data_IF_706543358418
#
_entry.id   IF_706543358418
#
_cell.length_a   1.000
_cell.length_b   1.000
_cell.length_c   1.000
_cell.angle_alpha   90.00
_cell.angle_beta   90.00
_cell.angle_gamma   90.00
#
_symmetry.space_group_name_H-M   'P 1'
#
loop_
_entity.id
_entity.type
_entity.pdbx_description
1 polymer ?
#
# COMPACT_ATOMS: atom_id res chain seq x y z
N UNK A 1 6.20 -3.60 16.36
CA UNK A 1 5.24 -2.18 15.90
C UNK A 1 3.87 -1.89 16.86
N UNK A 2 3.62 -0.67 16.74
CA UNK A 2 2.24 -0.30 17.67
C UNK A 2 1.33 -0.28 16.49
N UNK A 3 0.00 -1.51 16.93
CA UNK A 3 -1.05 -1.35 16.02
C UNK A 3 -1.93 0.03 16.29
N UNK A 4 -1.20 0.88 16.72
CA UNK A 4 -2.20 1.97 16.89
C UNK A 4 -2.39 2.91 15.82
N UNK A 5 -1.61 2.93 15.12
CA UNK A 5 -1.27 3.60 13.64
C UNK A 5 -0.86 3.49 12.45
N UNK A 6 -2.23 2.06 12.32
CA UNK A 6 -2.26 1.96 11.31
C UNK A 6 -3.84 1.85 10.63
N UNK A 7 -3.75 2.32 9.54
CA UNK A 7 -4.84 2.30 8.86
C UNK A 7 -5.20 1.22 7.65
N UNK A 8 -6.32 0.54 7.98
CA UNK A 8 -6.51 -0.91 7.05
C UNK A 8 -7.64 -0.11 5.92
N UNK A 9 -6.82 -0.33 4.69
CA UNK A 9 -7.79 0.23 3.93
C UNK A 9 -8.44 -0.49 3.06
N UNK A 10 -8.28 -1.92 2.68
CA UNK A 10 -8.90 -2.84 2.85
C UNK A 10 -8.95 -4.27 3.67
N UNK A 11 -10.35 -4.96 3.50
CA UNK A 11 -10.06 -6.52 3.71
C UNK A 11 -8.90 -7.46 2.78
N UNK A 12 -9.17 -8.48 2.99
CA UNK A 12 -8.74 -9.92 2.44
C UNK A 12 -9.30 -10.15 0.98
N UNK A 13 -8.01 -10.10 0.05
CA UNK A 13 -8.34 -10.73 -1.33
C UNK A 13 -7.24 -11.31 -1.75
N UNK A 14 -7.20 -11.56 -3.02
CA UNK A 14 -6.44 -12.51 -3.98
C UNK A 14 -5.71 -11.81 -4.87
N UNK A 15 -4.22 -11.76 -4.86
CA UNK A 15 -3.68 -11.10 -5.77
C UNK A 15 -2.70 -12.06 -7.25
N UNK A 16 -2.74 -11.84 -7.69
CA UNK A 16 -2.46 -12.45 -9.12
C UNK A 16 -0.86 -12.34 -9.68
N UNK A 17 0.22 -12.68 -9.63
CA UNK A 17 1.73 -12.12 -10.12
C UNK A 17 1.23 -12.91 -12.08
N UNK A 18 2.45 -12.16 -11.96
CA UNK A 18 2.46 -12.57 -13.99
C UNK A 18 2.39 -13.87 -14.18
N UNK A 19 3.13 -14.88 -13.03
CA UNK A 19 2.92 -16.30 -13.80
C UNK A 19 1.64 -16.93 -14.03
N UNK A 20 0.92 -16.15 -13.03
CA UNK A 20 -0.48 -16.72 -12.75
C UNK A 20 -0.73 -17.22 -11.99
N UNK A 21 0.12 -16.95 -10.97
CA UNK A 21 0.07 -17.71 -9.49
C UNK A 21 -0.77 -16.62 -8.50
N UNK A 22 -2.23 -17.25 -7.67
CA UNK A 22 -2.72 -16.56 -6.67
C UNK A 22 -1.91 -16.43 -5.10
N UNK A 23 -1.73 -15.27 -4.87
CA UNK A 23 -1.35 -14.98 -3.77
C UNK A 23 -2.94 -14.07 -2.40
N UNK A 24 -2.69 -14.97 -1.48
CA UNK A 24 -3.86 -14.61 -0.66
C UNK A 24 -3.20 -13.38 0.72
N UNK A 25 -4.06 -12.19 -0.04
CA UNK A 25 -3.53 -10.86 1.01
C UNK A 25 -4.19 -10.77 2.06
N UNK A 26 -4.06 -10.25 3.20
CA UNK A 26 -4.73 -9.87 4.52
C UNK A 26 -5.39 -9.00 4.20
N UNK A 27 -4.40 -7.83 3.98
CA UNK A 27 -4.83 -6.66 4.01
C UNK A 27 -3.62 -5.43 3.37
N UNK A 28 -4.69 -4.48 2.91
CA UNK A 28 -3.81 -3.16 2.35
C UNK A 28 -3.60 -2.16 3.30
N UNK A 29 -2.40 -1.91 3.80
CA UNK A 29 -2.53 -0.35 5.09
C UNK A 29 -1.22 0.20 5.02
N UNK A 30 -1.75 1.61 5.71
CA UNK A 30 -1.05 2.40 5.71
C UNK A 30 -0.58 2.93 7.25
N UNK A 31 0.05 3.74 7.11
CA UNK A 31 0.87 3.95 8.70
C UNK A 31 -0.50 5.90 8.63
N UNK A 32 -1.10 6.24 9.64
CA UNK A 32 -2.12 7.22 9.90
C UNK A 32 -1.07 8.44 9.68
N UNK A 33 -0.25 8.20 10.44
CA UNK A 33 0.40 9.79 10.20
C UNK A 33 1.99 9.46 9.22
N UNK A 34 2.42 10.79 8.54
CA UNK A 34 3.65 10.66 7.68
C UNK A 34 4.22 12.09 6.92
N UNK A 35 5.30 12.21 6.82
CA UNK A 35 5.71 12.93 5.83
C UNK A 35 6.07 12.97 4.05
N UNK A 36 4.83 13.80 3.37
CA UNK A 36 4.93 13.62 1.79
C UNK A 36 4.43 12.21 1.61
N UNK A 37 5.33 11.67 0.95
CA UNK A 37 4.72 10.43 -0.09
C UNK A 37 4.55 9.19 0.73
N UNK A 38 3.14 8.03 0.65
CA UNK A 38 2.75 7.32 1.78
C UNK A 38 3.35 5.85 0.93
N UNK A 39 3.65 5.41 1.96
CA UNK A 39 4.17 4.02 1.34
C UNK A 39 3.06 2.64 2.19
N UNK A 40 2.52 2.02 1.33
CA UNK A 40 1.31 1.20 0.88
C UNK A 40 1.74 0.08 1.27
N UNK A 41 1.95 -1.10 1.95
CA UNK A 41 1.52 -2.22 2.55
C UNK A 41 0.86 -3.49 2.37
N UNK A 42 1.24 -4.18 1.93
CA UNK A 42 0.08 -5.25 1.67
C UNK A 42 1.01 -7.03 2.09
N UNK A 43 0.01 -6.74 3.42
CA UNK A 43 0.69 -8.18 4.05
C UNK A 43 0.04 -9.36 3.46
N UNK A 44 0.60 -10.29 2.98
CA UNK A 44 0.42 -12.33 2.55
C UNK A 44 0.78 -13.26 3.37
N UNK A 45 -0.29 -14.03 3.34
CA UNK A 45 -0.53 -15.44 4.10
C UNK A 45 0.56 -15.81 3.84
N UNK A 46 1.39 -16.12 2.52
CA UNK A 46 2.45 -16.74 1.80
C UNK A 46 3.22 -15.88 1.87
N UNK A 47 4.53 -16.47 0.86
CA UNK A 47 5.54 -16.02 0.30
C UNK A 47 5.19 -15.14 -0.73
N UNK A 48 5.87 -14.05 -0.95
CA UNK A 48 6.36 -13.28 -2.43
C UNK A 48 7.50 -13.29 -2.44
N UNK A 49 8.55 -13.53 -2.28
CA UNK A 49 10.04 -13.26 -2.69
C UNK A 49 10.24 -13.24 -3.66
N UNK A 50 10.89 -11.77 -3.81
CA UNK A 50 11.14 -11.50 -5.18
C UNK A 50 10.13 -10.92 -6.39
N UNK A 51 9.07 -11.09 -5.93
CA UNK A 51 7.94 -10.36 -6.68
C UNK A 51 7.41 -9.07 -6.53
N UNK A 52 8.42 -8.33 -5.37
CA UNK A 52 8.17 -6.79 -5.45
C UNK A 52 8.38 -5.77 -6.41
N UNK A 53 8.04 -6.35 -7.87
CA UNK A 53 8.66 -5.70 -9.03
C UNK A 53 7.60 -6.35 -9.76
N UNK A 54 6.84 -7.47 -9.83
CA UNK A 54 5.83 -7.87 -10.66
C UNK A 54 4.96 -6.98 -10.66
N UNK A 55 5.43 -6.55 -12.28
CA UNK A 55 3.92 -5.63 -12.38
C UNK A 55 2.08 -6.22 -12.60
N UNK A 56 2.40 -7.40 -12.75
CA UNK A 56 0.85 -8.01 -12.44
C UNK A 56 0.07 -7.87 -10.85
N UNK A 57 0.82 -8.19 -9.83
CA UNK A 57 0.70 -8.41 -8.52
C UNK A 57 0.28 -7.29 -8.10
N UNK A 58 1.40 -5.69 -8.77
CA UNK A 58 1.32 -4.95 -8.75
C UNK A 58 -0.29 -4.31 -8.84
N UNK A 59 -0.25 -4.70 -10.19
CA UNK A 59 -1.87 -4.51 -10.50
C UNK A 59 -3.07 -4.70 -9.75
N UNK A 60 -3.07 -5.98 -9.38
CA UNK A 60 -3.93 -6.61 -8.67
C UNK A 60 -4.08 -5.87 -7.27
N UNK A 61 -3.07 -5.42 -6.38
CA UNK A 61 -3.32 -4.66 -5.89
C UNK A 61 -4.06 -3.14 -5.90
N UNK A 62 -3.56 -2.26 -6.69
CA UNK A 62 -4.23 -1.49 -7.42
C UNK A 62 -5.95 -1.76 -8.15
N UNK A 63 -5.84 -2.86 -8.23
CA UNK A 63 -7.18 -3.51 -8.62
C UNK A 63 -8.05 -3.24 -7.44
N UNK A 64 -7.52 -3.85 -6.03
CA UNK A 64 -8.56 -3.89 -4.81
C UNK A 64 -8.08 -2.20 -4.34
N UNK A 65 -7.69 -1.31 -3.82
CA UNK A 65 -7.66 -0.10 -4.01
C UNK A 65 -8.73 0.57 -4.58
N UNK A 66 -9.08 0.01 -6.12
CA UNK A 66 -10.04 1.05 -6.43
C UNK A 66 -11.32 0.22 -5.95
N UNK A 67 -11.22 -0.89 -5.51
CA UNK A 67 -12.53 -1.35 -5.09
C UNK A 67 -13.14 -0.55 -3.77
N UNK A 68 -12.15 -0.18 -2.95
CA UNK A 68 -12.12 0.88 -1.70
C UNK A 68 -12.39 1.98 -2.17
N UNK A 69 -12.37 2.54 -3.44
CA UNK A 69 -12.60 4.22 -3.52
C UNK A 69 -11.15 4.74 -4.39
N UNK A 70 -10.31 4.54 -4.50
CA UNK A 70 -8.97 5.02 -4.85
C UNK A 70 -9.04 4.72 -6.34
N UNK A 71 -8.68 6.24 -6.95
CA UNK A 71 -9.39 6.53 -8.35
C UNK A 71 -7.54 7.22 -9.41
N UNK A 72 -6.38 7.49 -8.52
CA UNK A 72 -5.48 7.88 -8.96
C UNK A 72 -4.41 6.28 -9.90
N UNK A 73 -3.52 7.18 -10.12
CA UNK A 73 -2.80 6.12 -10.62
C UNK A 73 -2.01 5.10 -10.26
N UNK A 74 -1.39 4.33 -10.67
CA UNK A 74 -0.93 2.70 -10.31
C UNK A 74 0.13 3.20 -9.63
N UNK A 75 0.30 2.91 -8.63
CA UNK A 75 1.40 2.48 -7.48
C UNK A 75 2.57 1.61 -8.04
N UNK A 76 3.75 2.27 -7.47
CA UNK A 76 5.13 1.36 -8.01
C UNK A 76 5.76 0.82 -6.70
N UNK A 77 6.99 -0.24 -7.37
CA UNK A 77 7.45 -1.19 -5.88
C UNK A 77 8.13 0.04 -5.24
N UNK A 78 8.18 0.07 -3.97
CA UNK A 78 8.88 1.05 -3.27
C UNK A 78 9.86 0.19 -2.47
N UNK A 79 10.78 0.72 -1.29
CA UNK A 79 11.84 0.74 -1.45
C UNK A 79 12.02 -0.90 -0.87
N UNK A 80 13.60 -1.77 -1.91
CA UNK A 80 13.42 -3.04 -1.81
C UNK A 80 14.05 -3.66 -0.17
N UNK A 81 14.79 -2.33 0.77
CA UNK A 81 15.18 -2.67 1.77
C UNK A 81 13.81 -2.87 2.95
N UNK A 82 12.71 -2.51 2.64
CA UNK A 82 11.51 -2.65 3.17
C UNK A 82 10.40 -4.07 3.03
N UNK A 83 11.19 -4.36 2.10
CA UNK A 83 10.18 -5.72 1.36
C UNK A 83 11.03 -6.91 2.06
N UNK A 84 10.36 -7.70 2.81
CA UNK A 84 9.85 -9.00 3.04
C UNK A 84 8.98 -10.43 2.75
N UNK A 85 9.90 -11.34 3.15
CA UNK A 85 9.11 -12.73 2.63
C UNK A 85 7.58 -12.58 1.95
N UNK A 86 7.25 -12.15 3.33
CA UNK A 86 5.33 -12.02 3.05
C UNK A 86 4.63 -10.09 2.97
N UNK A 87 5.74 -9.00 2.80
CA UNK A 87 5.26 -8.00 3.09
C UNK A 87 5.57 -7.39 1.71
N UNK A 88 4.65 -6.67 0.78
CA UNK A 88 4.73 -6.03 0.04
C UNK A 88 4.72 -4.63 0.06
N UNK A 89 5.79 -3.54 0.05
CA UNK A 89 5.80 -2.25 0.17
C UNK A 89 5.67 -1.53 -0.89
N UNK A 90 4.77 -0.62 -1.55
CA UNK A 90 4.76 0.07 -2.72
C UNK A 90 4.29 1.69 -2.60
N UNK A 91 5.34 2.45 -2.94
CA UNK A 91 5.14 3.64 -3.26
C UNK A 91 4.22 4.69 -3.53
N UNK A 92 3.17 4.96 -3.06
CA UNK A 92 2.14 6.42 -3.80
C UNK A 92 2.31 7.12 -4.29
N UNK A 93 1.53 7.41 -5.56
CA UNK A 93 1.64 9.29 -6.11
C UNK A 93 1.00 10.09 -4.78
N UNK A 94 1.38 11.17 -5.23
CA UNK A 94 1.08 12.39 -4.45
C UNK A 94 -0.78 12.43 -4.58
N UNK A 95 -1.32 11.89 -5.86
CA UNK A 95 -2.96 11.84 -5.82
C UNK A 95 -3.16 10.90 -4.84
N UNK A 96 -2.71 9.84 -4.47
CA UNK A 96 -2.89 9.03 -3.21
C UNK A 96 -3.11 9.44 -1.86
N UNK A 97 -2.28 10.91 -1.73
CA UNK A 97 -2.66 11.66 -0.07
C UNK A 97 -4.01 11.95 -0.14
N UNK A 98 -4.88 12.64 -1.12
CA UNK A 98 -6.44 13.11 -1.17
C UNK A 98 -6.94 11.38 -0.55
N UNK A 99 -6.87 10.31 -1.13
CA UNK A 99 -7.79 8.89 -0.94
C UNK A 99 -7.35 8.47 0.45
N UNK A 100 -5.99 9.04 1.11
CA UNK A 100 -5.63 8.25 2.26
C UNK A 100 -5.98 9.32 3.20
N UNK A 101 -6.11 10.37 3.10
CA UNK A 101 -6.60 11.83 4.06
C UNK A 101 -8.39 11.28 4.01
N UNK A 102 -9.23 11.00 3.39
CA UNK A 102 -10.57 10.78 3.16
C UNK A 102 -10.61 9.27 4.22
N UNK A 103 -9.54 8.43 4.44
CA UNK A 103 -9.17 6.98 5.28
C UNK A 103 -8.92 7.79 6.59
N UNK A 104 -8.76 8.78 7.01
CA UNK A 104 -7.60 9.30 8.58
C UNK A 104 -6.58 9.94 7.81
N UNK A 105 -5.67 9.27 6.83
CA UNK A 105 -4.50 9.67 6.79
C UNK A 105 -4.40 11.43 7.50
N UNK A 106 -3.15 11.94 8.08
CA UNK A 106 -2.92 12.80 8.35
C UNK A 106 -1.08 13.43 7.84
N UNK A 107 -1.44 14.29 7.01
CA UNK A 107 -0.26 14.78 6.63
C UNK A 107 0.71 15.39 7.64
N UNK A 108 1.86 15.47 8.42
CA UNK A 108 2.37 15.94 9.16
C UNK A 108 3.66 17.04 9.09
N UNK A 109 3.67 17.26 7.39
CA UNK A 109 4.38 18.36 6.62
C UNK A 109 3.24 19.36 6.80
N UNK A 110 1.97 19.23 6.38
CA UNK A 110 0.92 20.59 7.18
C UNK A 110 0.60 20.90 8.50
N UNK A 111 1.20 20.21 8.91
CA UNK A 111 1.06 20.66 10.95
C UNK A 111 2.39 21.51 10.96
N UNK A 112 3.38 21.69 10.34
CA UNK A 112 4.43 22.40 10.59
C UNK A 112 4.62 23.74 9.63
N UNK A 113 3.94 23.96 8.98
CA UNK A 113 3.79 24.83 7.46
C UNK A 113 3.67 26.31 7.66
N UNK A 114 3.34 26.47 9.29
CA UNK A 114 2.84 27.80 9.39
C UNK A 114 3.77 28.46 10.19
N UNK A 115 4.76 29.28 9.93
CA UNK A 115 5.77 30.17 10.94
C UNK A 115 6.19 31.14 9.75
#
# INVERSE_FOLDING_TARGET
MNKDTDIQLSGPFKASDGSGRAHDAKAIRIFDEGYGAIDVYVDFSGSISGLHKDKALINAVVAQLRTVGYKGPALTAGDSVLQESKLLVLEAPDEFNTFAAGKGWKDLAEEFGDE
#
